data_IF_688840952105
#
_entry.id   IF_688840952105
#
_cell.length_a   1.000
_cell.length_b   1.000
_cell.length_c   1.000
_cell.angle_alpha   90.00
_cell.angle_beta   90.00
_cell.angle_gamma   90.00
#
_symmetry.space_group_name_H-M   'P 1'
#
loop_
_entity.id
_entity.type
_entity.pdbx_description
1 polymer ?
#
# COMPACT_ATOMS: atom_id res chain seq x y z
N UNK A 1 42.69 30.28 9.84
CA UNK A 1 41.92 29.73 8.16
C UNK A 1 41.56 28.51 8.28
N UNK A 2 42.48 27.31 8.80
CA UNK A 2 42.08 25.76 8.81
C UNK A 2 40.94 25.54 9.90
N UNK A 3 41.09 26.20 11.09
CA UNK A 3 39.68 26.08 12.09
C UNK A 3 38.58 26.41 11.88
N UNK A 4 37.98 27.72 10.96
CA UNK A 4 37.20 28.13 10.61
C UNK A 4 36.45 27.21 9.64
N UNK A 5 37.35 26.77 8.69
CA UNK A 5 36.92 25.87 7.87
C UNK A 5 36.46 24.49 8.13
N UNK A 6 37.14 24.02 9.33
CA UNK A 6 36.94 22.49 9.92
C UNK A 6 35.27 22.86 10.80
N UNK A 7 35.17 23.88 11.44
CA UNK A 7 33.82 24.16 11.89
C UNK A 7 32.71 24.07 10.82
N UNK A 8 33.03 24.77 9.81
CA UNK A 8 31.82 25.04 8.44
C UNK A 8 31.74 23.37 8.01
N UNK A 9 32.47 22.52 7.75
CA UNK A 9 32.35 21.02 7.19
C UNK A 9 31.58 20.69 8.39
N UNK A 10 31.58 20.54 10.03
CA UNK A 10 31.23 19.72 10.53
C UNK A 10 29.54 20.39 10.57
N UNK A 11 29.16 21.68 10.53
CA UNK A 11 27.91 22.28 10.47
C UNK A 11 27.33 21.63 9.22
N UNK A 12 27.70 21.73 7.91
CA UNK A 12 27.25 21.66 7.01
C UNK A 12 26.76 19.71 6.93
N UNK A 13 27.71 18.88 7.41
CA UNK A 13 27.78 17.43 7.79
C UNK A 13 26.34 17.39 8.67
N UNK A 14 26.37 18.16 9.99
CA UNK A 14 25.06 18.01 10.55
C UNK A 14 23.89 18.67 10.15
N UNK A 15 23.66 19.63 9.40
CA UNK A 15 22.48 19.74 8.56
C UNK A 15 22.64 18.92 7.58
N UNK A 16 23.28 18.06 7.05
CA UNK A 16 22.71 17.02 6.16
C UNK A 16 22.06 16.14 7.02
N UNK A 17 22.83 15.62 8.16
CA UNK A 17 22.25 14.47 8.72
C UNK A 17 21.06 14.66 9.03
N UNK A 18 20.74 15.85 9.68
CA UNK A 18 19.24 16.49 10.56
C UNK A 18 17.96 15.89 9.13
N UNK A 19 18.78 16.64 8.12
CA UNK A 19 17.87 16.54 6.23
C UNK A 19 17.15 14.89 6.32
N UNK A 20 18.28 14.50 6.44
CA UNK A 20 18.56 13.08 6.30
C UNK A 20 17.83 11.90 7.06
N UNK A 21 17.54 12.64 8.59
CA UNK A 21 16.96 11.73 9.03
C UNK A 21 15.61 12.04 9.75
N UNK A 22 15.10 14.07 9.26
CA UNK A 22 14.16 14.20 8.99
C UNK A 22 13.25 14.19 8.13
N UNK A 23 13.58 13.87 7.14
CA UNK A 23 12.59 13.17 6.03
C UNK A 23 12.15 11.40 6.45
N UNK A 24 12.59 10.64 7.46
CA UNK A 24 11.89 9.43 7.94
C UNK A 24 10.41 9.60 8.98
N UNK A 25 10.44 10.68 9.48
CA UNK A 25 9.29 11.13 10.00
C UNK A 25 8.45 11.97 9.08
N UNK A 26 8.57 12.08 8.02
CA UNK A 26 7.19 12.70 7.06
C UNK A 26 6.32 11.57 6.89
N UNK A 27 4.90 12.10 7.23
CA UNK A 27 4.02 10.85 7.20
C UNK A 27 4.02 10.81 6.12
N UNK A 28 3.00 9.49 5.52
CA UNK A 28 2.63 9.08 3.68
C UNK A 28 1.10 8.72 4.17
N UNK A 29 0.19 9.67 3.37
CA UNK A 29 -1.21 9.05 3.54
C UNK A 29 -1.71 8.82 2.39
N UNK A 30 -1.22 8.62 1.04
CA UNK A 30 -1.07 8.24 -0.20
C UNK A 30 -0.89 6.68 -0.08
N UNK A 31 -0.47 5.80 0.69
CA UNK A 31 -0.58 4.31 1.35
C UNK A 31 -1.99 3.63 0.83
N UNK A 32 -1.88 2.89 -0.05
CA UNK A 32 -2.96 1.55 0.17
C UNK A 32 -2.57 0.48 0.21
N UNK A 33 -3.62 -0.52 0.43
CA UNK A 33 -3.44 -1.93 0.51
C UNK A 33 -3.57 -2.74 -0.29
N UNK A 34 -2.15 -3.55 -0.59
CA UNK A 34 -2.24 -4.38 -1.44
C UNK A 34 -2.88 -5.55 -1.22
N UNK A 35 -2.42 -6.11 -0.24
CA UNK A 35 -2.93 -7.60 -0.32
C UNK A 35 -2.77 -7.74 1.87
N UNK A 36 -3.38 -8.51 2.21
CA UNK A 36 -2.82 -8.83 3.61
C UNK A 36 -3.61 -10.77 3.70
N UNK A 37 -2.87 -11.20 4.81
CA UNK A 37 -3.29 -12.30 5.43
C UNK A 37 -3.44 -12.52 6.35
N UNK A 38 -4.18 -12.96 7.50
CA UNK A 38 -3.91 -13.42 8.70
C UNK A 38 -3.65 -15.07 9.43
N UNK A 39 -2.65 -14.38 10.05
CA UNK A 39 -2.27 -16.08 10.77
C UNK A 39 -2.61 -16.96 11.16
N UNK A 40 -3.18 -17.88 11.53
CA UNK A 40 -3.67 -19.38 11.67
C UNK A 40 -4.23 -19.45 12.75
N UNK A 41 -3.77 -18.83 14.21
CA UNK A 41 -4.37 -18.72 15.23
C UNK A 41 -5.18 -17.55 15.28
N UNK A 42 -5.05 -16.42 14.21
CA UNK A 42 -6.40 -15.06 14.16
C UNK A 42 -5.47 -14.03 15.02
N UNK A 43 -4.45 -14.43 15.62
CA UNK A 43 -3.09 -13.26 16.53
C UNK A 43 -2.54 -11.95 16.03
N UNK A 44 -2.18 -12.15 14.76
CA UNK A 44 -1.71 -11.05 13.62
C UNK A 44 -2.12 -11.31 12.39
N UNK A 45 -1.98 -9.81 12.12
CA UNK A 45 -2.07 -9.82 10.36
C UNK A 45 -1.05 -9.24 9.78
N UNK A 46 -0.86 -9.48 8.22
CA UNK A 46 0.66 -9.09 7.41
C UNK A 46 -0.57 -8.31 6.55
N UNK A 47 0.09 -7.11 6.31
CA UNK A 47 -0.17 -5.55 5.87
C UNK A 47 0.65 -5.57 4.59
N UNK A 48 0.02 -6.05 3.51
CA UNK A 48 0.74 -5.31 2.38
C UNK A 48 0.70 -4.33 2.01
N UNK A 49 1.09 -3.35 1.67
CA UNK A 49 1.19 -2.32 1.53
C UNK A 49 1.63 -1.13 -0.07
N UNK A 50 1.39 -0.46 -0.50
CA UNK A 50 1.86 -0.07 -1.86
C UNK A 50 2.29 1.69 -1.72
N UNK A 51 2.59 2.32 -2.45
CA UNK A 51 2.50 3.85 -3.21
C UNK A 51 1.60 3.90 -4.59
N UNK A 52 0.52 4.24 -4.95
CA UNK A 52 -0.06 4.60 -6.28
C UNK A 52 0.74 5.23 -7.17
N UNK A 53 1.69 6.19 -6.52
CA UNK A 53 2.64 7.15 -7.19
C UNK A 53 4.00 6.22 -7.25
N UNK A 54 4.81 6.88 -8.49
CA UNK A 54 5.68 6.14 -8.68
C UNK A 54 6.44 6.52 -8.04
N UNK A 55 6.62 7.58 -6.95
CA UNK A 55 7.60 7.99 -5.99
C UNK A 55 7.22 8.19 -4.59
N UNK A 56 8.50 7.77 -3.83
CA UNK A 56 8.62 7.39 -2.88
C UNK A 56 8.24 6.02 -1.98
N UNK A 57 8.96 5.51 -0.89
CA UNK A 57 9.00 4.40 -0.36
C UNK A 57 8.54 4.72 1.22
N UNK A 58 7.72 3.38 1.86
CA UNK A 58 7.20 3.37 3.21
C UNK A 58 8.31 2.59 3.97
N UNK A 59 8.58 3.30 5.33
CA UNK A 59 9.63 2.30 5.94
C UNK A 59 9.16 1.63 7.27
N UNK A 60 7.73 2.09 7.57
CA UNK A 60 6.89 1.94 9.10
C UNK A 60 5.66 2.46 9.36
N UNK A 61 5.09 1.99 10.13
CA UNK A 61 3.77 2.93 10.58
C UNK A 61 3.86 2.79 12.08
N UNK A 62 3.08 3.67 12.56
CA UNK A 62 2.70 4.20 13.85
C UNK A 62 1.18 3.59 14.12
N UNK A 63 0.65 2.99 14.88
CA UNK A 63 -0.63 2.79 15.17
C UNK A 63 -1.31 3.94 16.47
N UNK A 64 -1.70 4.80 16.27
CA UNK A 64 -2.65 5.88 17.30
C UNK A 64 -3.48 5.70 17.61
N UNK A 65 -3.81 4.49 17.77
CA UNK A 65 -5.08 3.95 18.25
C UNK A 65 -4.36 3.08 19.83
N UNK A 66 -3.47 2.76 19.83
CA UNK A 66 -2.69 2.71 20.65
C UNK A 66 -2.86 1.54 21.62
N UNK A 67 -3.38 0.18 21.09
CA UNK A 67 -3.81 -0.58 21.89
C UNK A 67 -5.19 -0.60 22.10
N UNK A 68 -5.92 0.47 21.72
CA UNK A 68 -7.17 0.82 21.85
C UNK A 68 -7.96 0.57 20.37
N UNK A 69 -9.33 -0.16 20.52
CA UNK A 69 -9.69 -0.77 19.34
C UNK A 69 -10.77 0.75 18.39
N UNK A 70 -10.51 0.53 17.36
CA UNK A 70 -10.41 0.26 16.40
C UNK A 70 -8.59 0.68 16.12
N UNK A 71 -7.85 0.22 15.08
CA UNK A 71 -6.21 0.61 15.16
C UNK A 71 -6.65 1.77 13.77
N UNK A 72 -5.75 2.61 14.29
CA UNK A 72 -5.58 4.15 13.32
C UNK A 72 -3.90 3.90 12.75
N UNK A 73 -3.64 3.30 11.56
CA UNK A 73 -2.41 3.57 11.27
C UNK A 73 -2.17 4.89 10.41
N UNK A 74 -0.91 4.67 10.75
CA UNK A 74 0.07 6.24 10.14
C UNK A 74 1.16 5.76 9.33
N UNK A 75 1.28 5.75 8.16
CA UNK A 75 2.94 5.34 7.75
C UNK A 75 3.74 6.20 7.42
N UNK A 76 5.16 5.78 7.81
CA UNK A 76 6.18 7.35 7.25
C UNK A 76 6.92 6.95 5.78
N UNK A 77 7.41 7.64 5.24
CA UNK A 77 8.89 7.74 4.68
C UNK A 77 10.10 7.25 5.39
N UNK A 78 10.24 6.77 4.15
CA UNK A 78 12.05 6.70 4.20
C UNK A 78 13.05 7.55 4.51
N UNK A 79 14.50 6.86 4.73
CA UNK A 79 15.51 7.94 5.49
C UNK A 79 16.05 8.45 3.81
N UNK A 80 16.28 9.72 3.71
CA UNK A 80 17.21 10.46 2.97
C UNK A 80 16.65 10.48 1.78
N UNK A 81 15.24 11.25 2.43
CA UNK A 81 14.31 11.90 0.88
C UNK A 81 13.51 11.30 -0.12
N UNK A 82 13.01 11.79 -1.19
CA UNK A 82 11.86 11.30 -1.43
C UNK A 82 11.55 9.82 -2.44
N UNK A 83 12.90 9.37 -2.99
CA UNK A 83 13.15 8.34 -3.76
C UNK A 83 14.39 7.82 -2.99
N UNK A 84 14.36 7.94 -1.39
CA UNK A 84 15.48 6.92 -0.86
C UNK A 84 14.77 5.89 -0.85
N UNK A 85 15.96 4.85 -0.70
CA UNK A 85 14.59 3.51 -0.44
C UNK A 85 15.29 2.84 0.66
N UNK A 86 16.25 3.67 1.57
CA UNK A 86 16.64 3.37 3.00
C UNK A 86 15.84 3.12 4.08
N UNK A 87 15.79 1.83 4.75
CA UNK A 87 14.74 1.18 5.18
C UNK A 87 13.07 0.98 4.64
N UNK A 88 13.06 1.10 3.52
CA UNK A 88 12.04 0.09 2.44
C UNK A 88 11.33 -0.84 2.89
N UNK A 89 10.15 -1.06 3.55
CA UNK A 89 9.32 -2.06 3.69
C UNK A 89 8.07 -1.66 3.17
N UNK A 90 7.48 -2.93 2.73
CA UNK A 90 6.26 -3.24 2.02
C UNK A 90 5.04 -4.23 2.91
N UNK A 91 5.97 -4.91 3.73
CA UNK A 91 4.92 -5.61 4.55
C UNK A 91 5.14 -5.95 5.80
N UNK A 92 4.04 -5.17 6.63
CA UNK A 92 3.82 -4.77 8.02
C UNK A 92 3.31 -5.76 8.75
N UNK A 93 3.22 -6.39 9.96
CA UNK A 93 2.65 -7.18 11.19
C UNK A 93 2.06 -6.37 11.93
N UNK A 94 0.74 -6.69 12.38
CA UNK A 94 -0.22 -6.05 13.45
C UNK A 94 -0.49 -7.45 14.06
N UNK A 95 -0.11 -7.09 15.60
CA UNK A 95 -0.67 -7.66 16.68
C UNK A 95 -2.54 -7.42 16.17
N UNK A 96 -2.85 -8.36 16.49
CA UNK A 96 -4.92 -8.68 16.80
C UNK A 96 -4.72 -9.33 18.17
N UNK A 97 -6.00 -9.21 18.24
CA UNK A 97 -6.71 -9.31 19.61
C UNK A 97 -8.06 -9.82 19.29
N UNK A 98 -8.97 -10.48 20.04
CA UNK A 98 -10.45 -10.99 20.30
C UNK A 98 -11.01 -9.85 19.38
N UNK A 99 -11.02 -9.09 20.23
CA UNK A 99 -11.96 -7.71 20.15
C UNK A 99 -11.57 -6.59 19.02
N UNK A 100 -10.78 -6.61 18.31
CA UNK A 100 -10.09 -5.84 16.82
C UNK A 100 -11.10 -6.45 15.83
N UNK A 101 -12.00 -5.38 15.84
CA UNK A 101 -12.79 -5.24 14.48
C UNK A 101 -12.68 -4.56 13.05
N UNK A 102 -11.71 -3.30 13.27
CA UNK A 102 -11.37 -2.39 12.10
C UNK A 102 -9.64 -1.71 11.97
N UNK A 103 -9.55 -2.10 10.88
CA UNK A 103 -8.42 -1.25 10.59
C UNK A 103 -8.06 -0.16 9.93
N UNK A 104 -7.82 0.65 10.05
CA UNK A 104 -7.97 2.24 9.24
C UNK A 104 -6.78 3.80 9.08
N UNK A 105 -6.20 3.56 7.84
CA UNK A 105 -5.26 4.37 7.21
C UNK A 105 -5.61 5.66 7.06
N UNK A 106 -4.44 6.38 7.56
CA UNK A 106 -4.52 7.92 7.39
C UNK A 106 -4.47 8.24 6.24
N UNK A 107 -5.42 9.24 6.05
CA UNK A 107 -5.73 10.25 4.69
C UNK A 107 -4.99 11.79 4.56
N UNK A 108 -4.71 11.97 2.68
CA UNK A 108 -4.29 13.62 2.62
C UNK A 108 -5.31 14.89 3.19
N UNK A 109 -6.58 14.14 3.06
CA UNK A 109 -7.80 15.18 3.60
C UNK A 109 -8.09 15.08 4.79
N UNK A 110 -7.48 14.78 5.48
CA UNK A 110 -7.65 14.42 7.03
C UNK A 110 -8.59 13.35 7.38
N UNK A 111 -8.33 13.08 8.65
CA UNK A 111 -9.04 11.87 8.92
C UNK A 111 -8.23 10.50 8.60
N UNK A 112 -9.36 9.09 8.64
CA UNK A 112 -8.89 8.03 8.59
C UNK A 112 -10.00 7.18 8.01
N UNK A 113 -9.40 6.23 6.91
CA UNK A 113 -10.52 5.23 6.18
C UNK A 113 -10.56 3.95 6.19
N UNK A 114 -11.37 3.52 6.49
CA UNK A 114 -11.67 1.92 7.02
C UNK A 114 -11.26 1.45 5.56
N UNK A 115 -10.19 0.32 6.02
CA UNK A 115 -9.39 -0.23 5.16
C UNK A 115 -9.77 -2.07 5.03
N UNK A 116 -9.74 -2.33 6.39
CA UNK A 116 -10.10 -3.52 6.76
C UNK A 116 -11.38 -3.65 7.44
N UNK A 117 -12.37 -4.84 7.99
CA UNK A 117 -13.27 -4.67 8.86
C UNK A 117 -13.14 -6.53 9.14
N UNK A 118 -13.34 -6.78 9.99
CA UNK A 118 -13.54 -8.01 10.67
C UNK A 118 -15.11 -8.72 10.85
N UNK A 119 -15.44 -9.58 9.38
CA UNK A 119 -16.96 -9.58 10.12
C UNK A 119 -17.32 -10.47 10.90
N UNK A 120 -18.56 -10.15 11.83
CA UNK A 120 -18.59 -10.53 12.78
C UNK A 120 -19.56 -12.63 12.91
N UNK A 121 -19.94 -12.71 11.59
CA UNK A 121 -20.30 -13.95 11.66
C UNK A 121 -19.29 -15.06 11.82
N UNK A 122 -18.60 -14.59 10.83
CA UNK A 122 -17.18 -15.35 10.03
C UNK A 122 -15.79 -15.23 10.99
N UNK A 123 -16.08 -14.27 11.15
CA UNK A 123 -14.42 -14.22 11.75
C UNK A 123 -13.30 -13.39 11.02
N UNK A 124 -13.81 -13.33 9.52
CA UNK A 124 -12.94 -12.75 8.47
C UNK A 124 -12.79 -11.36 8.88
N UNK A 125 -11.41 -11.05 8.38
CA UNK A 125 -10.83 -10.10 7.72
C UNK A 125 -11.99 -9.84 6.12
N UNK A 126 -12.18 -8.35 5.82
CA UNK A 126 -13.14 -8.22 4.78
C UNK A 126 -12.24 -6.72 4.02
N UNK A 127 -12.37 -6.30 3.11
CA UNK A 127 -12.57 -5.40 2.72
C UNK A 127 -13.70 -4.20 2.39
N UNK A 128 -13.98 -3.28 3.12
CA UNK A 128 -15.27 -2.78 3.06
C UNK A 128 -16.00 -2.78 1.76
N UNK A 129 -17.29 -2.93 1.28
CA UNK A 129 -17.85 -3.13 0.26
C UNK A 129 -18.16 -1.59 -0.19
N UNK A 130 -17.38 -1.26 -1.66
CA UNK A 130 -17.35 0.16 -2.27
C UNK A 130 -15.66 0.34 -2.41
N UNK A 131 -14.92 0.01 -1.72
CA UNK A 131 -13.35 0.45 -2.13
C UNK A 131 -13.04 -0.83 -2.35
N UNK A 132 -12.80 -0.81 -4.23
CA UNK A 132 -12.24 -1.32 -4.87
C UNK A 132 -13.66 -2.49 -5.85
N UNK A 133 -14.74 -2.60 -5.45
CA UNK A 133 -15.78 -3.46 -6.36
C UNK A 133 -15.63 -3.02 -7.34
N UNK A 134 -15.48 -1.23 -7.52
CA UNK A 134 -15.93 -0.57 -8.87
C UNK A 134 -14.74 -1.04 -9.59
N UNK A 135 -13.69 -0.74 -9.06
CA UNK A 135 -12.55 -1.16 -10.31
C UNK A 135 -12.51 -2.73 -10.39
N UNK A 136 -12.85 -3.18 -9.50
CA UNK A 136 -12.51 -5.16 -10.01
C UNK A 136 -13.61 -5.37 -10.86
N UNK A 137 -15.07 -5.00 -10.83
CA UNK A 137 -15.68 -5.19 -11.74
C UNK A 137 -15.65 -4.81 -12.95
N UNK A 138 -15.32 -3.31 -13.17
CA UNK A 138 -14.96 -2.51 -14.23
C UNK A 138 -13.83 -3.47 -15.06
N UNK A 139 -12.31 -3.91 -14.12
CA UNK A 139 -11.43 -4.56 -14.81
C UNK A 139 -12.10 -5.93 -15.70
N UNK A 140 -12.76 -6.74 -14.34
CA UNK A 140 -13.26 -8.18 -14.83
C UNK A 140 -14.04 -8.00 -16.13
N UNK A 141 -15.36 -7.39 -16.04
CA UNK A 141 -15.73 -6.67 -17.86
C UNK A 141 -15.03 -6.33 -18.37
N UNK A 142 -13.80 -5.59 -18.40
CA UNK A 142 -13.17 -5.29 -19.80
C UNK A 142 -12.21 -6.61 -19.99
N UNK A 143 -11.84 -7.42 -19.12
CA UNK A 143 -11.14 -8.53 -19.70
C UNK A 143 -12.31 -9.61 -20.34
N UNK A 144 -13.35 -9.64 -20.10
CA UNK A 144 -14.58 -10.79 -20.84
C UNK A 144 -14.50 -10.32 -21.93
N UNK A 145 -14.98 -8.82 -22.29
CA UNK A 145 -14.87 -8.29 -23.16
C UNK A 145 -13.51 -8.63 -24.08
N UNK A 146 -12.56 -7.97 -23.97
CA UNK A 146 -11.32 -7.97 -24.58
C UNK A 146 -11.29 -9.91 -24.68
N UNK A 147 -11.94 -10.22 -24.00
CA UNK A 147 -11.19 -11.92 -24.43
C UNK A 147 -12.39 -12.24 -25.34
N UNK A 148 -13.67 -11.85 -25.49
CA UNK A 148 -14.53 -12.29 -26.45
C UNK A 148 -14.33 -11.59 -27.89
N UNK A 149 -13.80 -10.52 -27.92
CA UNK A 149 -13.12 -9.96 -29.15
C UNK A 149 -11.87 -11.03 -29.83
N UNK A 150 -11.34 -11.32 -28.88
CA UNK A 150 -9.98 -12.38 -29.50
C UNK A 150 -10.88 -13.21 -30.14
N UNK A 151 -11.60 -13.85 -29.47
CA UNK A 151 -12.47 -15.21 -29.91
C UNK A 151 -13.16 -15.35 -31.02
N UNK A 152 -13.53 -14.33 -30.91
CA UNK A 152 -14.76 -13.29 -32.31
C UNK A 152 -13.25 -13.56 -33.60
N UNK A 153 -12.26 -12.59 -33.55
CA UNK A 153 -11.17 -12.54 -34.25
C UNK A 153 -10.97 -13.90 -34.66
N UNK A 154 -10.37 -14.84 -33.38
CA UNK A 154 -9.91 -16.58 -34.11
C UNK A 154 -10.52 -17.13 -34.74
N UNK A 155 -12.05 -16.78 -34.50
CA UNK A 155 -13.13 -17.93 -35.48
C UNK A 155 -13.53 -17.24 -37.11
N UNK A 156 -12.91 -15.80 -36.72
CA UNK A 156 -13.35 -15.26 -38.38
C UNK A 156 -11.85 -15.91 -39.29
N UNK A 157 -10.72 -15.91 -38.52
CA UNK A 157 -9.38 -16.00 -39.67
C UNK A 157 -9.95 -17.97 -39.70
N UNK A 158 -10.33 -18.78 -38.71
CA UNK A 158 -10.62 -20.19 -39.21
C UNK A 158 -11.14 -20.20 -40.23
N UNK A 159 -12.27 -19.19 -40.48
CA UNK A 159 -13.48 -19.28 -41.65
C UNK A 159 -12.72 -19.19 -42.73
N UNK A 160 -11.50 -18.04 -43.17
CA UNK A 160 -10.97 -17.85 -43.97
C UNK A 160 -10.05 -18.55 -44.98
N UNK A 161 -9.23 -19.31 -43.29
CA UNK A 161 -8.08 -20.14 -44.25
C UNK A 161 -8.82 -21.72 -44.86
N UNK A 162 -10.25 -21.92 -44.30
CA UNK A 162 -10.71 -22.77 -44.60
C UNK A 162 -11.71 -22.63 -46.03
N UNK A 163 -11.31 -21.40 -46.59
CA UNK A 163 -12.24 -22.02 -48.01
C UNK A 163 -10.82 -21.52 -48.90
N UNK A 164 -9.67 -21.30 -48.76
CA UNK A 164 -8.61 -21.76 -49.81
C UNK A 164 -8.21 -23.00 -50.12
N UNK A 165 -8.79 -24.27 -49.63
CA UNK A 165 -8.15 -25.38 -49.51
C UNK A 165 -9.23 -26.55 -50.67
N UNK A 166 -9.94 -25.80 -51.77
CA UNK A 166 -10.58 -26.55 -53.14
C UNK A 166 -9.77 -26.15 -54.07
#
# INVERSE_FOLDING_TARGET
MKKRIIAVIVILAVLVALFFIGTGFQKRMDVVLVDYSVSEDGTEITLDVGIPTSTGYIRGFKDNGGGVKPHYLTFFSTFGGINSPIGAEHSFQLELTSDDTEIYFNRPEGGYELILVKDEETGQWLRPSGIGEENNTIFEATILEIREIIDKRRTKICIFNGIQGT
#
